data_IF_881885268154
#
_entry.id   IF_881885268154
#
_cell.length_a   1.000
_cell.length_b   1.000
_cell.length_c   1.000
_cell.angle_alpha   90.00
_cell.angle_beta   90.00
_cell.angle_gamma   90.00
#
_symmetry.space_group_name_H-M   'P 1'
#
loop_
_entity.id
_entity.type
_entity.pdbx_description
1 polymer ?
#
# COMPACT_ATOMS: atom_id res chain seq x y z
N UNK A 1 3.38 -75.12 -44.98
CA UNK A 1 3.63 -73.94 -44.57
C UNK A 1 3.21 -73.13 -43.72
N UNK A 2 3.32 -73.11 -42.87
CA UNK A 2 3.14 -72.59 -41.26
C UNK A 2 3.80 -71.09 -41.20
N UNK A 3 2.70 -70.36 -41.11
CA UNK A 3 2.92 -68.95 -41.15
C UNK A 3 2.84 -68.67 -39.57
N UNK A 4 3.76 -68.06 -38.15
CA UNK A 4 3.57 -67.65 -37.44
C UNK A 4 3.37 -66.66 -37.37
N UNK A 5 2.03 -65.78 -36.63
CA UNK A 5 1.75 -64.46 -36.10
C UNK A 5 2.42 -64.12 -34.87
N UNK A 6 3.58 -63.45 -35.24
CA UNK A 6 4.18 -62.45 -33.88
C UNK A 6 2.88 -61.37 -33.61
N UNK A 7 2.30 -61.61 -32.15
CA UNK A 7 1.69 -60.28 -31.39
C UNK A 7 2.63 -59.50 -30.76
N UNK A 8 2.80 -58.48 -30.80
CA UNK A 8 3.50 -57.28 -30.51
C UNK A 8 2.82 -56.86 -29.29
N UNK A 9 3.25 -56.99 -27.79
CA UNK A 9 2.27 -56.32 -26.77
C UNK A 9 3.18 -54.84 -26.50
N UNK A 10 2.25 -53.77 -26.73
CA UNK A 10 2.72 -52.30 -26.35
C UNK A 10 2.26 -52.10 -25.50
N UNK A 11 3.53 -52.05 -24.34
CA UNK A 11 3.17 -51.83 -23.17
C UNK A 11 3.00 -49.95 -22.95
N UNK A 12 1.46 -49.93 -22.78
CA UNK A 12 1.16 -48.30 -22.23
C UNK A 12 2.04 -47.88 -20.92
N UNK A 13 2.76 -47.42 -21.02
CA UNK A 13 3.41 -46.53 -19.86
C UNK A 13 2.32 -45.33 -19.73
N UNK A 14 2.04 -45.60 -18.71
CA UNK A 14 0.69 -44.54 -17.86
C UNK A 14 1.70 -43.67 -16.70
N UNK A 15 2.11 -42.23 -17.66
CA UNK A 15 2.64 -41.24 -16.91
C UNK A 15 1.76 -40.57 -16.08
N UNK A 16 2.30 -41.23 -14.57
CA UNK A 16 1.48 -40.40 -13.31
C UNK A 16 1.65 -38.54 -13.43
N UNK A 17 0.58 -38.41 -13.90
CA UNK A 17 0.05 -36.81 -13.62
C UNK A 17 0.54 -36.17 -12.40
N UNK A 18 1.59 -35.86 -11.78
CA UNK A 18 1.47 -35.41 -10.43
C UNK A 18 0.68 -34.48 -10.43
N UNK A 19 0.24 -34.28 -8.48
CA UNK A 19 -0.50 -33.45 -7.89
C UNK A 19 -0.24 -32.16 -8.07
N UNK A 20 0.38 -31.05 -9.66
CA UNK A 20 0.27 -29.79 -9.25
C UNK A 20 -0.15 -28.85 -9.37
N UNK A 21 -1.08 -28.86 -10.26
CA UNK A 21 -2.65 -27.50 -9.96
C UNK A 21 -3.49 -27.52 -9.22
N UNK A 22 -3.90 -28.21 -8.23
CA UNK A 22 -4.33 -27.77 -6.93
C UNK A 22 -3.44 -27.11 -5.62
N UNK A 23 -2.15 -27.08 -5.75
CA UNK A 23 -1.23 -26.15 -4.86
C UNK A 23 -1.72 -24.80 -5.32
N UNK A 24 -0.94 -24.11 -6.26
CA UNK A 24 -0.91 -23.03 -7.18
C UNK A 24 -1.99 -22.43 -6.56
N UNK A 25 -3.55 -22.64 -6.51
CA UNK A 25 -4.43 -21.80 -6.66
C UNK A 25 -5.00 -21.41 -5.36
N UNK A 26 -4.27 -22.20 -3.66
CA UNK A 26 -4.17 -21.70 -2.56
C UNK A 26 -3.64 -20.53 -1.89
N UNK A 27 -2.34 -20.39 -2.75
CA UNK A 27 -1.96 -19.53 -2.57
C UNK A 27 -2.38 -17.29 -2.85
N UNK A 28 -2.89 -18.40 -4.11
CA UNK A 28 -3.98 -16.86 -4.71
C UNK A 28 -4.50 -15.83 -3.87
N UNK A 29 -4.50 -14.85 -4.18
CA UNK A 29 -5.11 -13.72 -3.25
C UNK A 29 -4.57 -12.29 -2.56
N UNK A 30 -4.79 -11.80 -1.48
CA UNK A 30 -4.12 -10.70 -0.98
C UNK A 30 -4.05 -11.37 0.33
N UNK A 31 -2.56 -10.77 0.64
CA UNK A 31 -2.03 -11.10 1.89
C UNK A 31 -1.86 -9.70 2.73
N UNK A 32 -2.27 -9.36 3.97
CA UNK A 32 -1.98 -8.48 4.89
C UNK A 32 -0.96 -9.37 5.95
N UNK A 33 0.25 -8.50 5.35
CA UNK A 33 1.52 -8.94 6.17
C UNK A 33 2.20 -8.21 7.60
N UNK A 34 2.09 -8.89 8.85
CA UNK A 34 2.89 -8.50 9.65
C UNK A 34 4.48 -8.89 9.67
N UNK A 35 5.31 -7.67 9.19
CA UNK A 35 6.93 -7.11 8.67
C UNK A 35 7.61 -8.23 10.14
N UNK A 36 8.94 -8.87 9.99
CA UNK A 36 9.95 -9.19 11.28
C UNK A 36 9.63 -7.79 11.97
N UNK A 37 9.47 -6.50 11.75
CA UNK A 37 9.75 -4.93 12.09
C UNK A 37 8.86 -4.69 13.19
N UNK A 38 7.43 -5.79 13.28
CA UNK A 38 6.21 -5.39 13.74
C UNK A 38 5.13 -4.35 12.60
N UNK A 39 5.65 -4.17 11.72
CA UNK A 39 5.48 -2.99 11.07
C UNK A 39 4.51 -3.31 9.56
N UNK A 40 3.64 -2.71 8.93
CA UNK A 40 2.65 -3.44 7.99
C UNK A 40 3.82 -3.65 6.47
N UNK A 41 2.88 -4.92 6.29
CA UNK A 41 3.09 -4.85 4.50
C UNK A 41 2.24 -5.37 3.87
N UNK A 42 2.40 -6.29 2.48
CA UNK A 42 1.44 -6.73 1.91
C UNK A 42 1.99 -7.18 0.27
N UNK A 43 1.38 -8.81 0.24
CA UNK A 43 1.33 -9.50 -0.68
C UNK A 43 0.21 -9.61 -1.37
N UNK A 44 0.33 -9.85 -2.88
CA UNK A 44 -0.56 -10.22 -3.50
C UNK A 44 0.03 -11.19 -4.72
N UNK A 45 -1.07 -11.59 -4.62
CA UNK A 45 -0.37 -13.08 -5.69
C UNK A 45 -1.95 -13.26 -7.08
N UNK A 46 -1.37 -13.35 -8.29
CA UNK A 46 -2.23 -13.22 -8.99
C UNK A 46 -2.09 -14.82 -9.92
N UNK A 47 -2.70 -15.14 -10.81
CA UNK A 47 -2.54 -16.45 -11.52
C UNK A 47 -2.57 -15.76 -13.20
N UNK A 48 -2.29 -15.14 -14.10
CA UNK A 48 -2.02 -15.06 -15.54
C UNK A 48 -1.25 -16.09 -16.12
N UNK A 49 -2.23 -16.52 -16.79
CA UNK A 49 -1.85 -17.80 -18.18
C UNK A 49 -1.22 -18.80 -17.63
N UNK A 50 -1.58 -19.05 -16.24
CA UNK A 50 -1.02 -20.24 -15.22
C UNK A 50 0.17 -20.45 -14.49
N UNK A 51 0.81 -19.18 -15.05
CA UNK A 51 2.03 -18.65 -14.19
C UNK A 51 1.71 -17.54 -12.85
N UNK A 52 2.23 -18.08 -11.79
CA UNK A 52 1.97 -17.01 -10.60
C UNK A 52 3.01 -15.74 -10.90
N UNK A 53 2.17 -14.82 -10.53
CA UNK A 53 2.56 -13.40 -10.45
C UNK A 53 2.48 -12.80 -9.06
N UNK A 54 3.30 -11.98 -8.71
CA UNK A 54 3.17 -11.48 -7.26
C UNK A 54 3.78 -10.41 -7.33
N UNK A 55 3.13 -9.31 -6.53
CA UNK A 55 3.92 -7.94 -6.09
C UNK A 55 3.94 -7.84 -4.36
N UNK A 56 4.84 -7.07 -3.90
CA UNK A 56 5.19 -6.98 -2.80
C UNK A 56 5.34 -5.73 -2.24
N UNK A 57 4.80 -5.17 -0.62
CA UNK A 57 5.26 -3.87 -0.03
C UNK A 57 5.71 -4.32 1.42
N UNK A 58 6.69 -3.93 1.13
CA UNK A 58 7.46 -4.49 2.38
C UNK A 58 8.52 -2.97 3.27
N UNK A 59 6.90 -2.70 4.40
CA UNK A 59 7.03 -1.17 5.10
C UNK A 59 6.96 -0.23 4.23
N UNK A 60 7.50 0.61 4.32
CA UNK A 60 7.54 1.94 3.17
C UNK A 60 7.92 1.73 2.34
N UNK A 61 7.35 3.10 1.25
CA UNK A 61 7.59 2.78 -0.36
C UNK A 61 6.81 2.26 -1.03
N UNK A 62 6.84 2.31 -1.94
CA UNK A 62 6.49 1.41 -3.67
C UNK A 62 5.78 0.22 -3.28
N UNK A 63 4.79 -0.30 -3.89
CA UNK A 63 5.12 -1.70 -4.13
C UNK A 63 5.44 -2.02 -5.41
N UNK A 64 6.48 -3.54 -5.51
CA UNK A 64 7.27 -3.85 -6.16
C UNK A 64 6.76 -5.14 -6.51
N UNK A 65 6.78 -5.32 -7.91
CA UNK A 65 7.12 -6.87 -8.21
C UNK A 65 8.07 -7.87 -7.90
N UNK A 66 7.96 -8.90 -7.57
CA UNK A 66 8.98 -9.80 -7.23
C UNK A 66 9.85 -10.67 -8.47
N UNK A 67 10.78 -11.46 -8.17
CA UNK A 67 11.37 -11.24 -9.30
C UNK A 67 11.09 -12.65 -10.20
N UNK A 68 11.04 -13.17 -8.85
CA UNK A 68 9.74 -14.80 -9.26
C UNK A 68 9.13 -15.50 -8.02
N UNK A 69 8.09 -16.05 -8.33
CA UNK A 69 7.57 -16.87 -7.56
C UNK A 69 6.70 -18.36 -7.87
N UNK A 70 6.73 -19.07 -7.14
CA UNK A 70 6.73 -20.35 -7.70
C UNK A 70 6.09 -21.38 -6.14
N UNK A 71 5.28 -22.23 -6.56
CA UNK A 71 4.80 -23.09 -5.35
C UNK A 71 6.26 -24.48 -5.32
N UNK A 72 6.64 -25.22 -4.79
CA UNK A 72 7.16 -26.23 -4.50
C UNK A 72 7.29 -26.92 -3.27
N UNK A 73 6.67 -27.99 -3.82
CA UNK A 73 5.83 -29.05 -2.85
C UNK A 73 4.49 -28.25 -2.14
N UNK A 74 5.07 -28.24 -0.84
CA UNK A 74 3.33 -27.56 0.13
C UNK A 74 3.94 -26.21 0.51
N UNK A 75 5.39 -25.37 -0.36
CA UNK A 75 5.60 -23.97 -0.10
C UNK A 75 5.83 -23.17 -1.34
N UNK A 76 4.95 -21.74 -0.75
CA UNK A 76 5.65 -20.97 -1.55
C UNK A 76 7.03 -20.16 -1.58
N UNK A 77 7.53 -19.76 -3.21
CA UNK A 77 9.12 -19.54 -2.64
C UNK A 77 8.42 -18.69 -3.69
N UNK A 78 8.97 -17.27 -2.98
CA UNK A 78 9.15 -15.55 -3.51
C UNK A 78 10.72 -15.18 -3.13
N UNK A 79 11.51 -14.85 -4.89
CA UNK A 79 12.68 -14.12 -4.31
C UNK A 79 12.64 -12.95 -4.97
N UNK A 80 13.30 -12.21 -4.19
CA UNK A 80 13.75 -10.62 -5.00
C UNK A 80 14.65 -10.07 -5.03
N UNK A 81 15.44 -9.62 -6.06
CA UNK A 81 16.54 -9.08 -6.15
C UNK A 81 16.98 -7.90 -6.13
N UNK A 82 17.70 -7.06 -5.15
CA UNK A 82 17.64 -5.75 -4.49
C UNK A 82 19.08 -5.32 -4.42
N UNK A 83 19.34 -4.15 -5.12
CA UNK A 83 20.68 -3.95 -5.24
C UNK A 83 20.79 -2.77 -3.64
N UNK A 84 21.37 -3.20 -2.51
CA UNK A 84 20.98 -2.99 -1.20
C UNK A 84 21.73 -1.38 -1.00
N UNK A 85 21.09 -0.39 -0.40
CA UNK A 85 21.35 1.02 -0.45
C UNK A 85 22.19 1.80 0.81
N UNK A 86 22.35 0.49 2.05
CA UNK A 86 23.06 1.11 2.64
C UNK A 86 23.79 -0.16 3.80
N UNK A 87 24.97 0.54 4.64
CA UNK A 87 25.48 -0.76 5.51
C UNK A 87 26.47 -1.22 4.85
N UNK A 88 26.75 -2.03 5.34
CA UNK A 88 28.51 -2.82 4.56
C UNK A 88 27.96 -3.40 3.21
N UNK A 89 26.80 -3.66 2.51
CA UNK A 89 26.69 -4.74 1.53
C UNK A 89 26.38 -2.82 1.02
N UNK A 90 26.48 -2.11 0.72
CA UNK A 90 26.16 -0.94 -0.07
C UNK A 90 26.30 -1.25 -1.78
N UNK A 91 25.49 -1.15 -2.32
CA UNK A 91 26.12 -1.61 -3.82
C UNK A 91 25.62 -2.65 -4.70
N UNK A 92 25.98 -3.66 -3.47
CA UNK A 92 25.55 -5.44 -3.65
C UNK A 92 24.37 -5.83 -3.72
N UNK A 93 24.32 -6.68 -4.68
CA UNK A 93 23.12 -7.70 -5.68
C UNK A 93 22.67 -8.05 -4.11
N UNK A 94 21.69 -8.06 -3.73
CA UNK A 94 21.08 -9.27 -2.68
C UNK A 94 20.02 -9.58 -2.91
N UNK A 95 20.07 -11.35 -2.83
CA UNK A 95 18.97 -12.19 -3.35
C UNK A 95 18.14 -11.84 -1.48
N UNK A 96 16.69 -11.86 -1.70
CA UNK A 96 16.41 -11.89 -0.75
C UNK A 96 14.84 -13.43 -1.02
N UNK A 97 15.34 -14.78 -0.47
CA UNK A 97 14.42 -15.63 -0.41
C UNK A 97 13.03 -15.54 0.77
N UNK A 98 12.01 -15.54 0.44
CA UNK A 98 11.04 -15.35 1.16
C UNK A 98 10.60 -16.92 0.76
N UNK A 99 10.21 -17.12 2.22
CA UNK A 99 9.10 -18.93 1.77
C UNK A 99 8.31 -18.61 2.86
N UNK A 100 6.56 -19.25 2.23
CA UNK A 100 5.70 -19.31 2.83
C UNK A 100 5.43 -20.59 2.85
N UNK A 101 4.64 -20.48 4.56
CA UNK A 101 3.67 -22.45 4.57
C UNK A 101 2.28 -21.90 4.81
N UNK A 102 1.08 -22.18 4.16
CA UNK A 102 0.13 -22.05 4.35
C UNK A 102 -0.46 -22.99 5.86
N UNK A 103 -1.66 -22.09 6.35
CA UNK A 103 -1.93 -22.72 7.25
C UNK A 103 -3.85 -22.14 8.11
N UNK A 104 -4.45 -22.18 6.91
CA UNK A 104 -5.66 -22.00 7.00
C UNK A 104 -5.85 -20.77 5.86
N UNK A 105 -6.18 -19.30 6.33
CA UNK A 105 -6.17 -18.21 5.91
C UNK A 105 -5.07 -17.22 6.69
N UNK A 106 -3.61 -18.42 7.44
CA UNK A 106 -2.26 -17.18 7.32
C UNK A 106 -1.44 -18.15 6.92
N UNK A 107 -0.67 -17.23 6.44
CA UNK A 107 0.76 -17.62 6.18
C UNK A 107 1.97 -17.42 7.18
N UNK A 108 2.60 -18.69 7.58
CA UNK A 108 4.10 -18.53 8.28
C UNK A 108 5.08 -18.12 6.80
N UNK A 109 5.81 -16.96 7.21
CA UNK A 109 6.88 -16.57 6.15
C UNK A 109 8.27 -16.78 6.95
N UNK A 110 9.06 -16.95 5.98
CA UNK A 110 10.75 -16.72 6.43
C UNK A 110 11.31 -16.10 5.35
N UNK A 111 12.29 -15.13 5.79
CA UNK A 111 12.78 -14.63 5.04
C UNK A 111 14.69 -14.75 5.14
N UNK A 112 15.03 -15.07 3.94
CA UNK A 112 16.69 -15.11 4.18
C UNK A 112 16.60 -14.16 3.20
N UNK A 113 18.03 -13.65 3.36
CA UNK A 113 19.03 -12.88 2.21
C UNK A 113 20.26 -13.66 1.90
N UNK A 114 20.71 -13.23 0.81
CA UNK A 114 22.13 -13.95 0.23
C UNK A 114 22.74 -12.98 -0.51
N UNK A 115 23.97 -12.48 -0.07
CA UNK A 115 24.78 -12.11 -1.12
C UNK A 115 25.82 -12.96 -1.93
N UNK A 116 25.47 -11.98 -3.14
CA UNK A 116 26.44 -13.05 -4.78
C UNK A 116 27.26 -13.85 -4.76
N UNK A 117 28.19 -13.95 -3.17
CA UNK A 117 28.88 -15.18 -3.10
C UNK A 117 28.15 -16.46 -2.91
N UNK A 118 26.83 -15.85 -2.24
CA UNK A 118 25.82 -17.49 -1.99
C UNK A 118 25.76 -17.50 -0.29
N UNK A 119 26.73 -16.78 0.18
CA UNK A 119 26.64 -16.62 1.93
C UNK A 119 25.33 -16.18 2.57
N UNK A 120 24.39 -16.66 3.52
CA UNK A 120 23.24 -16.31 3.77
C UNK A 120 23.42 -15.03 5.20
N UNK A 121 22.43 -14.21 5.28
CA UNK A 121 22.21 -13.20 6.26
C UNK A 121 21.07 -12.76 6.41
N UNK A 122 20.19 -12.18 8.05
CA UNK A 122 19.33 -11.65 8.09
C UNK A 122 18.07 -12.25 7.75
N UNK A 123 18.00 -13.74 8.57
CA UNK A 123 17.06 -14.80 8.34
C UNK A 123 16.27 -13.89 9.15
N UNK A 124 14.50 -13.88 9.21
CA UNK A 124 13.88 -13.30 9.99
C UNK A 124 12.36 -14.18 9.60
N UNK A 125 11.87 -14.32 10.44
CA UNK A 125 10.16 -15.00 10.70
C UNK A 125 8.94 -13.99 10.70
N UNK A 126 8.06 -14.01 10.02
CA UNK A 126 7.37 -13.11 10.31
C UNK A 126 5.99 -14.20 9.83
N UNK A 127 4.85 -13.26 9.95
CA UNK A 127 2.74 -13.90 9.57
C UNK A 127 1.96 -13.14 8.26
N UNK A 128 1.36 -13.75 7.41
CA UNK A 128 0.17 -12.95 6.85
C UNK A 128 -0.43 -13.12 7.07
N UNK A 129 -1.82 -12.88 6.88
CA UNK A 129 -3.52 -12.96 6.84
C UNK A 129 -4.01 -12.54 5.51
N UNK A 130 -4.98 -13.84 4.83
CA UNK A 130 -5.49 -13.73 3.92
C UNK A 130 -6.29 -12.48 4.24
N UNK A 131 -6.67 -11.94 3.09
CA UNK A 131 -7.58 -10.11 3.44
C UNK A 131 -8.62 -11.06 2.45
N UNK A 132 -9.95 -10.88 2.73
CA UNK A 132 -11.19 -11.06 2.64
C UNK A 132 -11.44 -10.79 1.02
N UNK A 133 -11.52 -11.64 0.05
CA UNK A 133 -12.16 -10.93 -1.11
C UNK A 133 -12.70 -9.57 -1.46
N UNK A 134 -12.45 -8.39 -2.23
CA UNK A 134 -13.18 -7.59 -2.33
C UNK A 134 -15.10 -7.80 -2.48
N UNK A 135 -15.75 -6.81 -1.73
CA UNK A 135 -17.05 -7.25 -2.33
C UNK A 135 -17.19 -5.97 -4.20
N UNK A 136 -17.99 -6.49 -4.38
CA UNK A 136 -18.19 -5.85 -5.90
C UNK A 136 -18.41 -3.96 -5.47
N UNK A 137 -18.28 -3.34 -6.48
CA UNK A 137 -18.15 -1.82 -6.86
C UNK A 137 -19.48 -1.35 -6.01
N UNK A 138 -19.48 0.07 -5.03
CA UNK A 138 -20.12 0.25 -4.66
C UNK A 138 -21.16 0.96 -5.01
N UNK A 139 -22.21 0.84 -5.63
CA UNK A 139 -23.25 2.25 -5.79
C UNK A 139 -23.24 3.13 -5.21
N UNK A 140 -22.28 3.88 -5.60
CA UNK A 140 -22.17 5.26 -4.81
C UNK A 140 -23.20 6.05 -4.62
N UNK A 141 -24.59 6.11 -5.52
CA UNK A 141 -25.62 6.95 -6.08
C UNK A 141 -26.99 6.32 -4.56
N UNK A 142 -26.73 5.20 -4.56
CA UNK A 142 -27.24 4.67 -2.98
C UNK A 142 -27.18 4.64 -1.55
N UNK A 143 -25.14 5.53 -1.51
CA UNK A 143 -24.53 5.62 -0.51
C UNK A 143 -25.19 6.66 0.53
N UNK A 144 -25.68 6.50 1.50
CA UNK A 144 -26.08 8.00 2.46
C UNK A 144 -25.27 7.96 3.44
N UNK A 145 -24.78 9.36 3.24
CA UNK A 145 -23.63 9.99 4.45
C UNK A 145 -24.54 10.50 5.63
N UNK A 146 -23.57 10.46 6.64
CA UNK A 146 -24.45 11.26 7.66
C UNK A 146 -23.36 12.72 7.82
N UNK A 147 -24.68 13.51 8.83
CA UNK A 147 -23.78 14.68 9.18
C UNK A 147 -22.15 15.28 9.29
N UNK A 148 -21.91 16.08 8.41
CA UNK A 148 -20.32 16.50 8.33
C UNK A 148 -19.86 16.66 9.71
N UNK A 149 -18.64 16.23 9.75
CA UNK A 149 -17.99 16.55 10.84
C UNK A 149 -16.70 17.12 10.54
N UNK A 150 -16.58 18.72 10.80
CA UNK A 150 -15.26 19.24 10.91
C UNK A 150 -13.97 18.40 11.38
N UNK A 151 -13.04 17.85 11.04
CA UNK A 151 -11.71 17.46 11.34
C UNK A 151 -10.86 18.53 11.99
N UNK A 152 -10.84 19.77 11.30
CA UNK A 152 -10.05 21.01 11.79
C UNK A 152 -11.07 21.61 12.37
N UNK A 153 -10.63 22.65 13.77
CA UNK A 153 -11.42 23.54 14.27
C UNK A 153 -11.00 25.16 13.74
N UNK A 154 -9.95 24.79 13.57
CA UNK A 154 -9.67 26.43 13.01
C UNK A 154 -8.61 27.39 13.90
N UNK A 155 -8.42 26.27 15.02
CA UNK A 155 -7.87 27.49 16.20
C UNK A 155 -6.53 26.30 16.92
N UNK A 156 -7.07 25.01 16.92
CA UNK A 156 -6.01 24.35 17.26
C UNK A 156 -5.83 23.14 17.31
N UNK A 157 -4.77 22.03 17.48
CA UNK A 157 -4.71 20.88 17.04
C UNK A 157 -5.76 19.77 17.90
N UNK A 158 -6.94 20.17 18.35
CA UNK A 158 -7.56 19.49 19.19
C UNK A 158 -8.16 18.45 18.43
N UNK A 159 -8.39 17.11 18.66
CA UNK A 159 -8.77 15.84 18.17
C UNK A 159 -7.56 15.18 17.08
N UNK A 160 -6.27 16.10 17.26
CA UNK A 160 -5.44 15.41 16.68
C UNK A 160 -4.45 14.56 17.25
N UNK A 161 -3.10 14.10 17.15
CA UNK A 161 -2.22 13.32 17.91
C UNK A 161 -1.35 13.06 16.92
N UNK A 162 -0.01 13.56 17.42
CA UNK A 162 1.41 12.80 16.70
C UNK A 162 1.45 11.36 16.86
N UNK A 163 1.55 10.63 16.06
CA UNK A 163 1.81 9.39 15.76
C UNK A 163 3.09 9.00 16.38
N UNK A 164 4.63 9.87 16.70
CA UNK A 164 5.36 9.84 17.23
C UNK A 164 5.96 10.52 18.57
N UNK A 165 5.35 10.56 19.66
CA UNK A 165 5.37 11.41 20.75
C UNK A 165 6.35 12.13 20.52
N UNK A 166 7.52 11.46 20.24
CA UNK A 166 8.86 11.82 20.93
C UNK A 166 9.61 12.66 19.78
N UNK A 167 8.87 12.75 18.54
CA UNK A 167 9.65 13.49 17.58
C UNK A 167 8.96 14.82 17.39
N UNK A 168 9.97 15.84 16.50
CA UNK A 168 10.13 16.96 16.55
C UNK A 168 8.50 17.54 16.18
N UNK A 169 7.37 18.29 16.47
CA UNK A 169 6.42 19.04 15.80
C UNK A 169 6.59 19.61 15.10
N UNK A 170 5.82 19.16 14.03
CA UNK A 170 6.17 20.52 12.69
C UNK A 170 4.93 21.25 12.49
N UNK A 171 3.59 20.93 13.46
CA UNK A 171 2.39 20.92 13.31
C UNK A 171 1.98 22.04 14.10
N UNK A 172 1.25 23.09 13.48
CA UNK A 172 0.26 24.11 14.14
C UNK A 172 -0.82 24.54 13.00
N UNK A 173 -2.00 25.34 13.82
CA UNK A 173 -3.07 25.96 13.71
C UNK A 173 -2.52 27.53 13.24
N UNK A 174 -2.88 28.21 12.19
CA UNK A 174 -2.85 29.47 12.17
C UNK A 174 -3.56 30.68 11.11
N UNK A 175 -4.51 31.20 11.21
CA UNK A 175 -5.31 31.33 10.92
C UNK A 175 -6.11 30.41 10.08
N UNK A 176 -6.74 29.27 10.58
CA UNK A 176 -7.63 28.68 10.27
C UNK A 176 -7.05 27.48 9.02
N UNK A 177 -5.60 27.73 9.34
CA UNK A 177 -5.00 26.60 7.99
C UNK A 177 -3.91 25.94 9.36
N UNK A 178 -4.58 24.98 8.73
CA UNK A 178 -2.98 23.39 9.34
C UNK A 178 -1.97 23.52 8.75
N UNK A 179 -1.08 24.24 9.49
CA UNK A 179 0.31 24.12 8.82
C UNK A 179 1.19 22.95 9.18
N UNK A 180 2.38 22.73 8.01
CA UNK A 180 3.56 21.43 8.58
C UNK A 180 4.55 22.32 8.01
N UNK A 181 5.57 22.65 9.24
CA UNK A 181 6.74 22.94 8.85
C UNK A 181 8.20 22.32 9.46
N UNK A 182 8.72 22.15 8.34
CA UNK A 182 9.67 21.29 8.76
C UNK A 182 10.90 22.02 8.30
N UNK A 183 11.40 22.39 9.77
CA UNK A 183 12.75 22.92 9.75
C UNK A 183 13.73 21.97 9.58
N UNK A 184 14.45 22.48 8.38
CA UNK A 184 15.96 21.56 7.97
C UNK A 184 16.86 22.68 8.29
N UNK A 185 17.42 22.33 9.24
CA UNK A 185 18.73 23.11 9.86
C UNK A 185 19.96 22.18 8.67
N UNK A 186 20.66 23.43 7.72
CA UNK A 186 21.78 22.97 7.29
C UNK A 186 22.61 21.78 7.69
N UNK A 187 22.94 21.03 7.32
CA UNK A 187 23.85 20.07 7.72
C UNK A 187 23.40 19.02 8.54
N UNK A 188 22.09 18.95 9.24
CA UNK A 188 21.92 17.91 9.86
C UNK A 188 20.87 16.75 8.88
N UNK A 189 20.65 15.66 9.72
CA UNK A 189 20.04 14.84 8.73
C UNK A 189 18.45 15.15 8.58
N UNK A 190 17.78 14.75 7.56
CA UNK A 190 16.61 15.71 7.26
C UNK A 190 15.27 14.15 8.25
N UNK A 191 14.71 14.64 9.15
CA UNK A 191 14.27 13.42 9.90
C UNK A 191 13.52 14.07 11.80
N UNK A 192 12.73 13.55 12.11
CA UNK A 192 12.56 14.00 13.28
C UNK A 192 11.34 14.76 13.37
N UNK A 193 10.34 15.23 12.28
CA UNK A 193 8.90 15.46 12.57
C UNK A 193 8.00 14.43 12.28
N UNK A 194 7.40 14.24 12.90
CA UNK A 194 6.29 14.04 13.37
C UNK A 194 4.67 13.64 12.17
N UNK A 195 4.28 13.11 12.18
CA UNK A 195 2.89 12.77 11.61
C UNK A 195 2.07 12.73 12.25
N UNK A 196 0.90 13.29 11.75
CA UNK A 196 -0.41 13.33 13.09
C UNK A 196 -1.53 12.77 12.59
N UNK A 197 -2.47 12.11 13.45
CA UNK A 197 -3.50 11.42 12.85
C UNK A 197 -4.68 12.26 13.93
N UNK A 198 -6.13 11.68 13.26
CA UNK A 198 -7.14 12.04 14.32
C UNK A 198 -7.38 10.79 15.36
N UNK A 199 -7.86 11.61 16.33
CA UNK A 199 -7.82 10.43 17.61
C UNK A 199 -9.54 9.87 17.31
N UNK A 200 -10.30 10.16 16.26
CA UNK A 200 -11.05 9.03 16.24
C UNK A 200 -11.43 8.38 15.13
N UNK A 201 -11.41 7.26 14.91
CA UNK A 201 -11.38 6.47 14.06
C UNK A 201 -12.58 6.19 13.00
N UNK A 202 -12.48 5.99 11.73
CA UNK A 202 -13.95 5.77 10.56
C UNK A 202 -13.69 4.71 9.76
N UNK A 203 -14.35 4.25 9.19
CA UNK A 203 -14.85 2.80 8.24
C UNK A 203 -14.79 3.21 7.03
N UNK A 204 -15.96 3.54 6.50
CA UNK A 204 -16.39 4.03 5.14
C UNK A 204 -17.20 5.68 5.48
N UNK A 205 -16.38 6.45 4.14
CA UNK A 205 -16.54 7.86 4.77
C UNK A 205 -16.80 8.79 3.27
N UNK A 206 -16.96 10.14 3.36
CA UNK A 206 -16.73 11.17 2.26
C UNK A 206 -15.49 11.93 2.57
N UNK A 207 -14.88 12.28 2.26
CA UNK A 207 -13.83 13.40 2.68
C UNK A 207 -13.85 14.26 2.10
N UNK A 208 -13.97 15.81 2.47
CA UNK A 208 -13.19 16.85 1.93
C UNK A 208 -12.17 17.63 2.01
N UNK A 209 -11.30 18.14 1.55
CA UNK A 209 -10.22 19.08 2.32
C UNK A 209 -9.68 19.56 0.89
N UNK A 210 -8.99 20.56 1.77
CA UNK A 210 -8.37 21.45 0.75
C UNK A 210 -6.45 21.32 0.67
N UNK A 211 -5.59 21.23 0.36
CA UNK A 211 -4.06 21.34 0.68
C UNK A 211 -3.21 21.95 -0.30
N UNK A 212 -2.63 23.00 0.64
CA UNK A 212 -1.66 23.67 -0.59
C UNK A 212 -0.08 22.99 -0.75
N UNK A 213 0.39 22.58 -1.95
CA UNK A 213 1.57 22.34 -1.80
C UNK A 213 2.72 23.59 -2.28
N UNK A 214 4.12 23.73 -1.37
CA UNK A 214 5.12 24.43 -1.55
C UNK A 214 6.40 23.92 -2.25
N UNK A 215 7.01 24.27 -2.44
CA UNK A 215 8.26 23.82 -3.37
C UNK A 215 9.13 22.53 -2.38
N UNK A 216 8.98 21.08 -3.53
CA UNK A 216 9.17 20.19 -3.46
C UNK A 216 8.55 19.16 -2.14
N UNK A 217 6.84 19.98 -2.11
CA UNK A 217 6.40 18.96 -0.97
C UNK A 217 6.08 17.49 -1.62
N UNK A 218 5.99 17.09 -0.43
CA UNK A 218 5.90 15.72 -0.98
C UNK A 218 4.68 15.33 1.04
N UNK A 219 3.62 14.78 0.77
CA UNK A 219 2.64 14.77 2.01
C UNK A 219 1.63 13.83 1.50
N UNK A 220 0.77 13.16 2.54
CA UNK A 220 0.02 12.40 1.92
C UNK A 220 -1.56 12.41 3.14
N UNK A 221 -2.53 12.19 2.45
CA UNK A 221 -3.73 12.20 3.10
C UNK A 221 -4.25 10.41 3.01
N UNK A 222 -3.90 9.91 4.33
CA UNK A 222 -4.09 8.30 5.12
C UNK A 222 -5.34 8.12 5.24
N UNK A 223 -6.08 7.39 3.99
CA UNK A 223 -7.36 6.85 4.57
C UNK A 223 -7.61 6.00 5.40
N UNK A 224 -8.04 6.08 6.80
CA UNK A 224 -8.26 4.59 7.21
C UNK A 224 -6.50 4.18 7.88
N UNK A 225 -6.06 5.23 8.19
CA UNK A 225 -4.32 4.83 7.96
C UNK A 225 -3.33 4.23 7.80
N UNK A 226 -4.08 3.43 6.69
CA UNK A 226 -3.49 2.57 5.50
C UNK A 226 -3.62 3.07 4.11
N UNK A 227 -4.10 3.51 3.18
CA UNK A 227 -4.53 4.04 1.73
C UNK A 227 -3.96 5.31 2.12
N UNK A 228 -2.65 5.48 1.66
CA UNK A 228 -2.53 7.03 1.29
C UNK A 228 -3.00 7.72 -0.06
N UNK A 229 -3.91 8.89 -0.42
CA UNK A 229 -4.01 9.26 -1.54
C UNK A 229 -3.03 10.56 -1.22
N UNK A 230 -1.74 10.48 -1.93
CA UNK A 230 -0.95 11.45 -2.33
C UNK A 230 -0.85 12.88 -2.69
N UNK A 231 -0.43 13.33 -1.63
CA UNK A 231 0.02 15.43 -1.85
C UNK A 231 1.18 15.62 -2.07
N UNK A 232 1.22 15.95 -3.32
CA UNK A 232 2.59 16.51 -3.56
C UNK A 232 2.89 17.25 -5.22
N UNK A 233 4.02 17.73 -5.06
CA UNK A 233 4.01 19.25 -5.90
C UNK A 233 4.62 17.76 -7.49
N UNK A 234 3.34 18.02 -8.20
CA UNK A 234 3.40 17.15 -9.27
C UNK A 234 2.80 17.75 -10.32
N UNK A 235 2.66 19.25 -10.51
CA UNK A 235 2.04 19.43 -11.75
C UNK A 235 2.92 19.76 -12.74
N UNK A 236 2.19 19.54 -14.11
CA UNK A 236 2.79 19.85 -15.30
C UNK A 236 3.87 18.15 -15.38
N UNK A 237 4.03 17.19 -14.92
CA UNK A 237 4.25 16.11 -14.92
C UNK A 237 3.44 14.76 -15.86
N UNK A 238 3.84 13.93 -16.55
CA UNK A 238 3.08 12.97 -16.94
C UNK A 238 2.77 12.28 -15.88
N UNK A 239 1.44 11.41 -15.28
CA UNK A 239 0.15 10.92 -15.15
C UNK A 239 1.28 9.78 -14.40
N UNK A 240 1.40 9.26 -13.10
CA UNK A 240 2.08 8.30 -12.58
C UNK A 240 1.45 7.97 -11.49
N UNK A 241 1.28 6.59 -10.97
CA UNK A 241 0.94 6.62 -9.50
C UNK A 241 1.58 6.46 -8.25
N UNK A 242 2.28 8.12 -8.19
CA UNK A 242 2.76 8.88 -7.31
C UNK A 242 2.67 10.49 -7.04
N UNK A 243 1.69 10.87 -8.16
CA UNK A 243 1.70 11.82 -8.48
C UNK A 243 0.21 12.34 -7.32
N UNK A 244 0.14 13.75 -7.65
CA UNK A 244 -1.47 14.07 -6.50
C UNK A 244 -2.06 13.95 -6.99
N UNK A 245 -3.26 13.05 -5.88
CA UNK A 245 -4.24 12.61 -5.87
C UNK A 245 -4.41 11.19 -6.07
N UNK A 246 -3.16 9.86 -6.67
CA UNK A 246 -2.97 8.58 -6.84
C UNK A 246 -3.15 8.36 -5.71
N UNK A 247 -3.54 6.81 -5.30
CA UNK A 247 -3.53 6.17 -4.20
C UNK A 247 -2.01 5.23 -4.77
N UNK A 248 -0.96 5.80 -3.42
CA UNK A 248 0.43 6.04 -3.51
C UNK A 248 0.53 4.75 -4.38
N UNK A 249 1.45 4.43 -5.41
CA UNK A 249 1.88 3.46 -5.62
C UNK A 249 1.05 1.58 -6.33
N UNK A 250 -0.04 2.76 -6.19
CA UNK A 250 -1.14 1.52 -6.42
C UNK A 250 -2.52 1.78 -7.68
N UNK A 251 -2.32 3.08 -7.39
CA UNK A 251 -3.65 3.07 -8.54
C UNK A 251 -2.98 4.79 -8.97
N UNK A 252 -2.93 5.01 -10.38
CA UNK A 252 -2.63 5.94 -11.16
C UNK A 252 -3.95 7.07 -11.53
N UNK A 253 -3.72 8.02 -11.24
CA UNK A 253 -4.67 9.29 -11.94
C UNK A 253 -5.15 8.99 -13.70
N UNK A 254 -6.06 8.67 -13.79
CA UNK A 254 -6.27 8.72 -15.00
C UNK A 254 -6.02 9.95 -16.10
N UNK A 255 -5.90 11.20 -15.34
CA UNK A 255 -5.82 12.36 -16.13
C UNK A 255 -4.92 13.41 -14.76
N UNK A 256 -4.12 14.28 -15.41
CA UNK A 256 -3.51 15.64 -14.58
C UNK A 256 -4.78 16.19 -14.37
N UNK A 257 -4.76 17.29 -12.89
CA UNK A 257 -6.09 17.88 -12.38
C UNK A 257 -5.02 19.06 -11.62
N UNK A 258 -3.71 18.78 -11.04
CA UNK A 258 -2.73 19.72 -10.08
C UNK A 258 -2.87 21.44 -10.87
N UNK A 259 -3.44 21.86 -9.99
CA UNK A 259 -3.36 23.18 -9.75
C UNK A 259 -1.37 23.95 -9.59
N UNK A 260 -0.82 25.01 -10.33
CA UNK A 260 0.46 25.64 -9.78
C UNK A 260 0.55 25.23 -8.19
N UNK A 261 1.82 24.83 -8.16
CA UNK A 261 2.22 25.43 -6.60
C UNK A 261 1.99 26.52 -5.90
N UNK A 262 1.58 26.68 -4.87
CA UNK A 262 1.18 27.27 -4.35
C UNK A 262 -0.33 28.16 -4.07
N UNK A 263 -1.02 27.28 -4.76
CA UNK A 263 -2.30 27.34 -5.15
C UNK A 263 -3.09 25.83 -4.33
N UNK A 264 -4.38 26.42 -4.00
CA UNK A 264 -5.12 25.45 -3.03
C UNK A 264 -5.55 24.56 -4.32
N UNK A 265 -5.63 23.14 -3.58
CA UNK A 265 -6.00 22.14 -4.48
C UNK A 265 -7.19 21.42 -3.42
N UNK A 266 -8.38 21.30 -4.04
CA UNK A 266 -9.38 20.90 -3.55
C UNK A 266 -9.21 19.29 -3.88
N UNK A 267 -9.15 18.64 -2.73
CA UNK A 267 -9.31 16.81 -2.98
C UNK A 267 -11.12 16.78 -2.03
N UNK A 268 -11.38 16.11 -2.94
CA UNK A 268 -12.96 15.21 -3.22
C UNK A 268 -13.02 13.57 -2.81
N UNK A 269 -12.64 12.65 -1.57
CA UNK A 269 -12.20 11.52 -1.42
C UNK A 269 -13.22 10.30 -1.17
N UNK A 270 -14.10 9.49 -1.84
CA UNK A 270 -14.75 8.68 -1.43
C UNK A 270 -14.04 7.62 -1.14
N UNK A 271 -14.11 6.56 0.28
CA UNK A 271 -13.94 5.30 0.67
C UNK A 271 -14.86 4.36 1.31
N UNK A 272 -15.44 3.66 -0.03
CA UNK A 272 -16.63 3.03 0.60
C UNK A 272 -16.28 1.00 0.35
N UNK A 273 -16.49 0.68 0.84
CA UNK A 273 -15.89 -0.81 1.06
C UNK A 273 -14.88 -1.33 0.06
N UNK A 274 -14.18 -0.64 0.35
CA UNK A 274 -12.32 -0.76 -0.08
C UNK A 274 -12.19 -0.39 -1.71
N UNK A 275 -12.97 0.39 -1.91
CA UNK A 275 -12.95 1.15 -3.04
C UNK A 275 -13.46 2.47 -2.79
N UNK A 276 -12.15 3.37 -3.85
CA UNK A 276 -11.87 4.76 -3.49
C UNK A 276 -12.31 5.87 -4.90
N UNK A 277 -13.14 6.67 -4.87
CA UNK A 277 -12.87 7.41 -5.81
C UNK A 277 -12.38 8.80 -5.15
N UNK A 278 -11.65 9.69 -6.26
CA UNK A 278 -10.83 10.91 -5.96
C UNK A 278 -11.00 11.56 -6.95
N UNK A 279 -11.81 13.22 -6.39
CA UNK A 279 -12.34 14.16 -7.41
C UNK A 279 -10.87 15.01 -7.54
N UNK A 280 -10.10 15.46 -7.73
CA UNK A 280 -9.03 16.45 -7.61
C UNK A 280 -9.47 18.28 -8.27
N UNK A 281 -9.61 18.96 -7.74
CA UNK A 281 -10.13 20.30 -8.17
C UNK A 281 -11.56 20.30 -9.39
N UNK A 282 -12.23 19.60 -9.08
CA UNK A 282 -13.78 18.86 -9.90
C UNK A 282 -13.25 18.33 -10.82
N UNK A 283 -12.49 17.65 -10.94
CA UNK A 283 -11.86 16.33 -12.10
C UNK A 283 -12.11 14.84 -11.49
N UNK A 284 -12.94 14.13 -11.54
CA UNK A 284 -12.45 12.57 -11.28
C UNK A 284 -11.24 12.08 -12.03
N UNK A 285 -10.62 12.05 -11.42
CA UNK A 285 -8.93 10.94 -11.59
C UNK A 285 -9.30 10.03 -11.31
N UNK A 286 -9.78 9.39 -10.24
CA UNK A 286 -9.84 7.78 -10.02
C UNK A 286 -11.31 7.58 -9.75
N UNK A 287 -12.05 6.66 -10.29
CA UNK A 287 -13.44 6.47 -10.38
C UNK A 287 -13.63 4.95 -9.58
N UNK A 288 -14.48 4.72 -8.21
CA UNK A 288 -15.02 3.77 -7.65
C UNK A 288 -13.83 2.56 -8.03
N UNK A 289 -11.97 2.37 -7.79
CA UNK A 289 -11.75 1.69 -8.14
C UNK A 289 -11.02 0.86 -6.57
N UNK A 290 -10.83 -0.80 -6.79
CA UNK A 290 -10.83 -1.07 -5.79
C UNK A 290 -8.84 -0.54 -5.31
N UNK A 291 -9.16 -1.05 -3.96
CA UNK A 291 -7.99 -0.67 -2.96
C UNK A 291 -7.43 -2.08 -2.64
N UNK A 292 -6.35 -2.79 -3.38
CA UNK A 292 -6.26 -4.17 -2.35
C UNK A 292 -5.64 -4.21 -1.78
N UNK A 293 -4.89 -3.38 -1.51
CA UNK A 293 -4.09 -3.75 0.29
C UNK A 293 -3.55 -2.24 0.82
N UNK A 294 -2.37 -2.10 1.84
CA UNK A 294 -2.19 -1.03 2.42
C UNK A 294 -0.99 -0.49 1.34
N UNK A 295 -1.00 1.07 1.15
CA UNK A 295 0.18 1.57 0.97
C UNK A 295 1.23 2.08 2.17
N UNK A 296 2.38 2.32 1.50
CA UNK A 296 3.78 2.41 2.24
C UNK A 296 3.65 3.62 3.03
N UNK A 297 4.27 3.37 4.41
CA UNK A 297 3.67 4.36 5.76
C UNK A 297 2.56 4.15 6.69
N UNK A 298 2.06 3.04 5.87
CA UNK A 298 0.48 2.58 6.66
C UNK A 298 0.80 2.53 8.12
N UNK A 299 -0.16 2.19 9.23
CA UNK A 299 -0.28 1.92 10.20
C UNK A 299 -0.12 0.44 10.56
N UNK A 300 -1.01 -0.14 9.72
CA UNK A 300 -1.05 -1.53 10.19
C UNK A 300 -1.66 -1.81 8.35
N UNK A 301 -1.75 -3.37 8.17
CA UNK A 301 -1.97 -3.83 6.91
C UNK A 301 -3.39 -4.57 6.86
N UNK A 302 -4.00 -4.27 7.57
CA UNK A 302 -6.07 -4.94 8.36
C UNK A 302 -6.66 -4.01 7.24
N UNK A 303 -6.92 -4.46 6.05
CA UNK A 303 -7.72 -3.68 4.86
C UNK A 303 -9.37 -3.37 5.89
N UNK A 304 -9.63 -4.18 6.77
CA UNK A 304 -11.45 -4.34 7.71
C UNK A 304 -11.11 -3.47 8.50
N UNK A 305 -10.39 -3.11 9.25
CA UNK A 305 -9.74 -2.36 10.47
C UNK A 305 -10.61 -0.95 10.40
N UNK A 306 -11.66 -0.20 10.84
CA UNK A 306 -11.41 1.25 10.60
C UNK A 306 -9.63 2.05 11.49
N UNK A 307 -10.48 3.29 11.07
CA UNK A 307 -9.07 3.89 11.28
C UNK A 307 -8.92 5.34 11.06
N UNK A 308 -7.75 6.06 11.80
CA UNK A 308 -8.00 7.55 11.38
C UNK A 308 -7.69 7.90 10.24
N UNK A 309 -7.85 9.50 9.92
CA UNK A 309 -7.62 10.44 8.79
C UNK A 309 -5.88 10.60 9.42
N UNK A 310 -4.73 10.34 8.89
CA UNK A 310 -3.84 10.95 9.19
C UNK A 310 -3.11 11.35 8.26
N UNK A 311 -2.23 12.43 8.54
CA UNK A 311 -1.46 13.42 7.81
C UNK A 311 0.23 13.27 7.59
N UNK A 312 0.99 12.88 6.83
CA UNK A 312 2.05 13.17 6.43
C UNK A 312 2.61 14.33 6.69
N UNK A 313 3.35 15.03 7.80
CA UNK A 313 4.51 15.75 7.90
C UNK A 313 5.72 15.62 8.26
N UNK A 314 6.34 14.38 7.82
CA UNK A 314 7.68 13.92 8.29
C UNK A 314 8.85 14.32 6.74
N UNK A 315 8.05 14.37 5.96
CA UNK A 315 8.78 14.79 4.70
C UNK A 315 8.70 16.22 3.71
N UNK A 316 7.94 16.79 4.34
CA UNK A 316 8.36 18.54 3.62
C UNK A 316 6.94 19.38 4.31
N UNK A 317 7.51 20.51 4.13
CA UNK A 317 6.23 21.54 4.53
C UNK A 317 4.81 21.39 3.37
N UNK A 318 3.83 21.45 4.05
CA UNK A 318 2.59 21.56 3.43
C UNK A 318 1.43 21.98 4.62
N UNK A 319 0.45 22.66 3.91
CA UNK A 319 -0.76 23.55 4.09
C UNK A 319 -2.10 22.41 4.16
N UNK A 320 -2.91 22.58 4.71
CA UNK A 320 -3.95 21.92 4.99
C UNK A 320 -5.21 23.04 5.45
N UNK A 321 -6.68 23.00 4.63
CA UNK A 321 -7.52 23.35 5.28
C UNK A 321 -8.86 22.89 5.04
N UNK A 322 -10.12 23.40 5.83
CA UNK A 322 -11.31 22.80 4.92
C UNK A 322 -11.37 20.97 5.18
N UNK A 323 -11.05 20.67 6.45
CA UNK A 323 -11.10 19.44 6.22
C UNK A 323 -12.42 18.98 6.85
N UNK A 324 -13.40 17.84 6.15
CA UNK A 324 -14.16 17.81 6.62
C UNK A 324 -15.03 16.29 5.96
N UNK A 325 -15.38 15.37 7.05
CA UNK A 325 -15.67 13.91 7.04
C UNK A 325 -17.28 13.90 6.91
N UNK A 326 -17.54 13.10 6.23
CA UNK A 326 -19.15 12.58 6.22
C UNK A 326 -18.95 10.82 6.36
N UNK A 327 -19.26 10.23 7.34
CA UNK A 327 -19.09 8.82 7.64
C UNK A 327 -20.33 8.14 6.96
N UNK A 328 -20.46 7.18 6.08
CA UNK A 328 -21.59 6.77 5.71
C UNK A 328 -22.55 6.27 6.40
N UNK A 329 -24.11 6.17 6.21
CA UNK A 329 -24.87 5.60 7.30
C UNK A 329 -25.00 4.28 7.24
N UNK A 330 -24.74 3.26 8.03
CA UNK A 330 -24.95 2.34 8.25
C UNK A 330 -26.27 1.95 8.41
#
# INVERSE_FOLDING_TARGET
MNKTILCAIIALTSAALGPSACADHSYVGQWALTLPTGGPGWLGITQENGDLKAGILWGGGSVKPVTSVQVEGDRLVIKRVQVERRGADKGERITETITATLSGDNLKLVTVKARPDGREFGRAEFTGKRTPPLPPPPDLSKVEFGAPIPLLNGKDLSGWQPLSPNAAMGWSVEDGVLINRTHHEKGKPRGGHTNIRTEREFEDFHLTLEARTLKNSNSGVYLRGIYEVQVCESHGRPVNPHNMGAIYSRICPTVAAEKPIGEWQTLDITLVDRHVTVILNGRMIIDNQPVLGCTGGALWSDPLRPGPIYLQGNHSDIDYRNIVLRPVVK
#
